data_IF_631506207533
#
_entry.id   IF_631506207533
#
_cell.length_a   1.000
_cell.length_b   1.000
_cell.length_c   1.000
_cell.angle_alpha   90.00
_cell.angle_beta   90.00
_cell.angle_gamma   90.00
#
_symmetry.space_group_name_H-M   'P 1'
#
loop_
_entity.id
_entity.type
_entity.pdbx_description
1 polymer ?
#
# COMPACT_ATOMS: atom_id res chain seq x y z
N UNK A 1 46.16 2.26 -19.05
CA UNK A 1 46.15 2.46 -17.79
C UNK A 1 46.13 0.74 -17.76
N UNK A 2 46.66 0.70 -16.01
CA UNK A 2 46.72 -0.97 -15.57
C UNK A 2 45.86 -1.10 -15.31
N UNK A 3 44.88 -2.44 -14.97
CA UNK A 3 44.41 -2.57 -14.54
C UNK A 3 44.61 -3.67 -12.79
N UNK A 4 44.34 -2.74 -11.98
CA UNK A 4 44.92 -3.20 -10.55
C UNK A 4 44.00 -5.18 -9.91
N UNK A 5 42.95 -5.48 -10.87
CA UNK A 5 42.49 -6.93 -10.39
C UNK A 5 43.46 -7.41 -10.74
N UNK A 6 43.83 -7.38 -12.59
CA UNK A 6 44.56 -8.51 -13.61
C UNK A 6 45.88 -8.30 -13.73
N UNK A 7 45.99 -7.20 -13.54
CA UNK A 7 47.64 -6.70 -13.62
C UNK A 7 48.18 -6.14 -15.16
N UNK A 8 46.67 -6.67 -16.66
CA UNK A 8 47.21 -6.55 -17.48
C UNK A 8 46.62 -4.69 -18.24
N UNK A 9 47.52 -4.31 -19.08
CA UNK A 9 47.61 -2.83 -19.18
C UNK A 9 46.51 -3.11 -20.22
N UNK A 10 45.70 -1.53 -20.33
CA UNK A 10 44.11 -1.29 -21.28
C UNK A 10 44.59 -0.51 -21.96
N UNK A 11 44.47 -0.66 -23.52
CA UNK A 11 44.49 0.63 -24.53
C UNK A 11 43.93 1.49 -24.32
N UNK A 12 42.76 1.74 -23.80
CA UNK A 12 41.54 2.40 -23.88
C UNK A 12 42.20 3.21 -22.77
N UNK A 13 42.12 4.42 -22.63
CA UNK A 13 42.26 5.29 -21.30
C UNK A 13 40.99 5.41 -20.35
N UNK A 14 40.26 5.49 -21.13
CA UNK A 14 38.49 5.68 -20.87
C UNK A 14 37.84 4.75 -20.87
N UNK A 15 38.13 3.39 -20.45
CA UNK A 15 37.16 2.57 -20.38
C UNK A 15 36.72 1.98 -18.87
N UNK A 16 35.78 2.10 -18.77
CA UNK A 16 34.66 1.67 -17.69
C UNK A 16 35.29 0.44 -16.72
N UNK A 17 35.50 -0.33 -17.65
CA UNK A 17 35.40 -1.94 -16.96
C UNK A 17 36.76 -2.28 -17.87
N UNK A 18 37.52 -3.49 -17.47
CA UNK A 18 38.77 -3.72 -18.45
C UNK A 18 37.76 -4.93 -19.34
N UNK A 19 38.84 -5.39 -20.32
CA UNK A 19 38.47 -5.98 -21.57
C UNK A 19 39.05 -7.89 -21.23
N UNK A 20 39.52 -7.80 -20.71
CA UNK A 20 40.12 -8.92 -19.71
C UNK A 20 39.62 -9.56 -18.72
N UNK A 21 39.39 -9.32 -17.64
CA UNK A 21 38.83 -9.70 -16.33
C UNK A 21 37.24 -9.01 -16.01
N UNK A 22 36.85 -7.80 -16.59
CA UNK A 22 35.47 -7.62 -16.34
C UNK A 22 35.32 -6.44 -15.28
N UNK A 23 36.34 -5.92 -14.69
CA UNK A 23 36.70 -5.23 -13.38
C UNK A 23 36.19 -4.03 -13.34
N UNK A 24 35.78 -3.19 -12.60
CA UNK A 24 35.64 -1.85 -12.85
C UNK A 24 36.94 -0.97 -12.76
N UNK A 25 36.74 0.00 -13.20
CA UNK A 25 38.14 0.43 -13.57
C UNK A 25 38.36 2.11 -13.34
N UNK A 26 37.32 2.62 -12.95
CA UNK A 26 36.43 3.92 -12.50
C UNK A 26 36.62 3.75 -10.66
N UNK A 27 38.20 4.00 -10.35
CA UNK A 27 38.26 4.11 -8.63
C UNK A 27 39.02 5.54 -8.72
N UNK A 28 39.27 6.11 -9.92
CA UNK A 28 39.52 7.15 -9.77
C UNK A 28 38.90 8.67 -9.41
N UNK A 29 37.40 8.57 -8.87
CA UNK A 29 36.66 9.96 -8.86
C UNK A 29 36.01 9.30 -7.63
N UNK A 30 35.74 8.75 -6.49
CA UNK A 30 35.34 8.69 -5.28
C UNK A 30 36.32 8.86 -3.84
N UNK A 31 37.45 9.72 -4.06
CA UNK A 31 37.98 10.18 -3.19
C UNK A 31 37.74 11.61 -2.39
N UNK A 32 36.93 12.54 -3.55
CA UNK A 32 37.09 13.69 -2.85
C UNK A 32 35.09 14.05 -2.91
N UNK A 33 34.79 13.36 -2.02
CA UNK A 33 33.16 13.95 -1.77
C UNK A 33 33.35 14.20 0.05
N UNK A 34 34.08 14.08 0.58
CA UNK A 34 34.46 14.98 1.99
C UNK A 34 34.65 16.26 2.07
N UNK A 35 33.90 17.17 1.51
CA UNK A 35 33.19 18.48 1.81
C UNK A 35 32.02 19.11 1.68
N UNK A 36 31.18 18.07 1.20
CA UNK A 36 29.81 18.83 0.92
C UNK A 36 28.92 18.95 2.46
N UNK A 37 28.85 19.99 2.83
CA UNK A 37 28.05 19.96 4.68
C UNK A 37 26.67 19.96 3.88
N UNK A 38 26.26 18.91 3.68
CA UNK A 38 24.30 18.51 3.06
C UNK A 38 24.63 18.58 4.63
N UNK A 39 22.93 19.37 4.70
CA UNK A 39 22.74 19.33 5.82
C UNK A 39 21.83 18.49 6.04
N UNK A 40 22.69 17.31 6.47
CA UNK A 40 21.30 15.83 6.46
C UNK A 40 20.51 16.28 7.39
N UNK A 41 19.34 16.72 7.17
CA UNK A 41 18.07 16.43 7.97
C UNK A 41 18.04 15.42 8.19
N UNK A 42 18.09 15.12 9.62
CA UNK A 42 17.82 13.95 10.13
C UNK A 42 16.32 13.19 9.95
N UNK A 43 16.08 13.28 8.91
CA UNK A 43 15.14 12.17 8.39
C UNK A 43 15.75 10.79 8.89
N UNK A 44 15.14 10.36 10.02
CA UNK A 44 15.11 9.46 10.68
C UNK A 44 14.93 7.91 9.82
N UNK A 45 16.21 7.02 9.15
CA UNK A 45 16.28 6.20 8.19
C UNK A 45 16.12 5.33 8.74
N UNK A 46 14.43 4.79 8.91
CA UNK A 46 14.22 4.07 9.50
C UNK A 46 14.40 2.86 8.77
N UNK A 47 15.53 2.20 9.73
CA UNK A 47 15.88 0.49 9.62
C UNK A 47 15.02 0.08 8.49
N UNK A 48 15.31 -0.60 7.46
CA UNK A 48 14.59 -1.29 6.44
C UNK A 48 13.55 -1.94 6.58
N UNK A 49 12.15 -1.31 6.78
CA UNK A 49 10.92 -1.92 7.31
C UNK A 49 10.47 -2.88 6.61
N UNK A 50 10.21 -3.94 7.15
CA UNK A 50 10.24 -5.54 6.62
C UNK A 50 9.58 -5.40 5.40
N UNK A 51 9.39 -5.89 4.39
CA UNK A 51 8.06 -5.92 3.78
C UNK A 51 7.19 -6.89 4.04
N UNK A 52 5.95 -6.10 3.70
CA UNK A 52 4.61 -7.19 4.09
C UNK A 52 4.30 -8.47 3.24
N UNK A 53 4.67 -9.09 3.30
CA UNK A 53 4.59 -10.49 2.47
C UNK A 53 3.09 -10.61 1.87
N UNK A 54 3.06 -11.31 0.86
CA UNK A 54 1.91 -11.73 -0.08
C UNK A 54 0.90 -12.65 1.03
N UNK A 55 1.64 -13.26 2.06
CA UNK A 55 -0.02 -14.15 2.42
C UNK A 55 -0.51 -13.35 3.36
N UNK A 56 0.43 -12.83 3.84
CA UNK A 56 -0.33 -11.67 4.99
C UNK A 56 -1.42 -10.54 3.99
N UNK A 57 -1.05 -9.93 3.10
CA UNK A 57 -2.32 -9.24 2.30
C UNK A 57 -2.91 -10.28 1.87
N UNK A 58 -3.33 -11.69 0.96
CA UNK A 58 -3.87 -12.40 1.06
C UNK A 58 -4.73 -12.54 2.01
N UNK A 59 -4.69 -12.91 3.15
CA UNK A 59 -5.44 -12.99 4.19
C UNK A 59 -6.23 -11.97 4.45
N UNK A 60 -5.24 -10.91 4.44
CA UNK A 60 -6.32 -9.65 4.82
C UNK A 60 -7.27 -9.07 3.84
N UNK A 61 -7.37 -9.45 2.29
CA UNK A 61 -8.25 -9.40 1.58
C UNK A 61 -9.25 -10.24 1.57
N UNK A 62 -8.79 -11.86 2.38
CA UNK A 62 -10.09 -12.77 2.30
C UNK A 62 -10.96 -12.81 3.08
N UNK A 63 -10.54 -11.96 4.37
CA UNK A 63 -11.51 -11.91 5.21
C UNK A 63 -12.39 -10.96 5.35
N UNK A 64 -12.86 -10.38 4.38
CA UNK A 64 -13.80 -9.25 3.34
C UNK A 64 -14.84 -10.53 3.06
N UNK A 65 -14.27 -11.56 2.72
CA UNK A 65 -15.44 -12.33 1.71
C UNK A 65 -16.09 -13.58 3.13
N UNK A 66 -16.07 -13.15 4.43
CA UNK A 66 -16.59 -14.00 5.26
C UNK A 66 -18.14 -13.16 5.58
N UNK A 67 -19.18 -13.75 5.45
CA UNK A 67 -20.27 -13.63 5.17
C UNK A 67 -20.99 -12.90 6.76
N UNK A 68 -21.77 -12.18 6.38
CA UNK A 68 -22.48 -11.01 7.42
C UNK A 68 -21.63 -10.40 8.27
N UNK A 69 -20.34 -11.14 9.13
CA UNK A 69 -19.48 -10.28 10.18
C UNK A 69 -18.27 -9.51 9.00
N UNK A 70 -17.61 -10.56 7.84
CA UNK A 70 -16.31 -10.72 7.13
C UNK A 70 -16.49 -8.71 7.15
N UNK A 71 -17.13 -8.55 6.34
CA UNK A 71 -16.88 -6.49 6.66
C UNK A 71 -16.58 -5.85 7.59
N UNK A 72 -17.25 -6.31 8.87
CA UNK A 72 -17.46 -5.92 10.13
C UNK A 72 -15.84 -5.34 10.22
N UNK A 73 -15.17 -6.89 10.36
CA UNK A 73 -14.39 -7.20 11.29
C UNK A 73 -13.42 -6.73 10.16
N UNK A 74 -13.21 -6.42 8.70
CA UNK A 74 -12.18 -5.96 8.12
C UNK A 74 -11.68 -4.37 8.12
N UNK A 75 -13.39 -3.74 8.00
CA UNK A 75 -13.17 -2.16 8.61
C UNK A 75 -12.53 -1.85 10.20
N UNK A 76 -12.79 -2.66 10.84
CA UNK A 76 -12.04 -2.52 12.05
C UNK A 76 -10.78 -2.30 12.23
N UNK A 77 -10.22 -3.79 11.35
CA UNK A 77 -8.92 -3.97 10.86
C UNK A 77 -8.13 -3.14 10.24
N UNK A 78 -9.12 -2.28 9.36
CA UNK A 78 -8.53 -0.94 8.02
C UNK A 78 -7.93 -0.04 9.70
N UNK A 79 -9.08 0.48 10.07
CA UNK A 79 -9.14 1.39 11.12
C UNK A 79 -8.27 1.00 11.99
N UNK A 80 -7.68 -0.09 13.12
CA UNK A 80 -6.46 -0.52 13.56
C UNK A 80 -5.55 -0.11 12.54
N UNK A 81 -5.00 -0.42 11.51
CA UNK A 81 -3.99 -0.43 10.42
C UNK A 81 -3.25 1.20 10.01
N UNK A 82 -4.66 2.25 10.29
CA UNK A 82 -4.79 3.75 9.67
C UNK A 82 -4.04 4.29 10.41
N UNK A 83 -4.45 4.25 12.13
CA UNK A 83 -3.94 4.67 13.58
C UNK A 83 -2.91 4.70 14.18
N UNK A 84 -2.58 3.19 13.62
CA UNK A 84 -1.73 2.31 14.53
C UNK A 84 -0.05 2.79 13.99
N UNK A 85 1.03 3.44 14.86
CA UNK A 85 2.34 3.85 14.40
C UNK A 85 2.98 2.59 14.35
N UNK A 86 2.66 1.01 14.79
CA UNK A 86 3.42 -0.07 14.99
C UNK A 86 3.47 -0.98 13.41
N UNK A 87 2.30 -0.37 12.93
CA UNK A 87 2.11 -1.00 11.70
C UNK A 87 3.25 -0.55 10.56
N UNK A 88 3.55 -1.46 9.51
CA UNK A 88 4.30 -0.92 8.27
C UNK A 88 3.61 0.21 7.24
N UNK A 89 4.38 1.15 7.03
CA UNK A 89 4.17 2.13 6.50
C UNK A 89 3.32 1.82 4.91
N UNK A 90 3.93 0.77 4.03
CA UNK A 90 3.20 0.70 2.95
C UNK A 90 1.48 0.27 3.06
N UNK A 91 1.53 -0.47 4.69
CA UNK A 91 0.08 -1.37 5.40
C UNK A 91 -0.83 -0.19 5.38
N UNK A 92 -0.20 0.97 6.39
CA UNK A 92 -1.31 2.15 6.83
C UNK A 92 -1.45 2.54 6.26
N UNK A 93 -0.46 3.30 4.80
CA UNK A 93 -1.42 4.33 3.92
C UNK A 93 -2.26 3.44 3.02
N UNK A 94 -1.74 2.32 2.58
CA UNK A 94 -2.86 1.06 1.90
C UNK A 94 -4.54 1.52 2.79
N UNK A 95 -4.73 1.03 4.14
CA UNK A 95 -5.34 0.92 4.71
C UNK A 95 -5.90 2.22 5.04
N UNK A 96 -5.53 3.74 4.64
CA UNK A 96 -6.31 5.32 4.72
C UNK A 96 -6.79 5.31 3.54
N UNK A 97 -6.13 4.84 2.87
CA UNK A 97 -6.52 4.90 1.29
C UNK A 97 -7.96 3.91 1.09
N UNK A 98 -7.82 2.54 1.55
CA UNK A 98 -8.78 2.09 1.45
C UNK A 98 -9.78 2.11 2.19
N UNK A 99 -10.12 2.82 3.50
CA UNK A 99 -10.85 3.28 4.56
C UNK A 99 -12.26 4.37 3.56
N UNK A 100 -11.02 5.31 2.95
CA UNK A 100 -11.79 6.74 1.90
C UNK A 100 -12.57 5.99 0.56
N UNK A 101 -11.79 4.77 0.11
CA UNK A 101 -12.56 4.14 -0.67
C UNK A 101 -13.82 3.02 -0.15
N UNK A 102 -13.96 2.70 0.76
CA UNK A 102 -15.29 2.00 1.89
C UNK A 102 -16.20 2.65 2.07
N UNK A 103 -15.67 4.32 2.52
CA UNK A 103 -16.53 5.03 2.81
C UNK A 103 -17.44 5.46 1.67
N UNK A 104 -16.62 5.63 0.74
CA UNK A 104 -17.29 6.16 -0.63
C UNK A 104 -18.12 5.18 -1.37
N UNK A 105 -18.28 3.87 -1.47
CA UNK A 105 -19.10 2.72 -1.60
C UNK A 105 -20.25 2.62 -0.97
N UNK A 106 -19.87 2.70 0.37
CA UNK A 106 -21.53 3.24 1.11
C UNK A 106 -22.18 3.85 0.83
N UNK A 107 -21.74 5.21 0.95
CA UNK A 107 -22.13 6.35 0.71
C UNK A 107 -22.89 6.47 -0.82
N UNK A 108 -22.23 5.54 -2.07
CA UNK A 108 -22.73 5.49 -3.23
C UNK A 108 -23.85 4.19 -3.11
N UNK A 109 -23.46 3.11 -2.72
CA UNK A 109 -24.47 2.11 -2.05
C UNK A 109 -25.98 2.67 -1.85
N UNK A 110 -25.92 3.35 -0.46
CA UNK A 110 -26.80 4.08 0.26
C UNK A 110 -27.82 4.82 -1.03
N UNK A 111 -27.18 5.80 -2.00
CA UNK A 111 -28.21 6.13 -3.00
C UNK A 111 -28.67 5.37 -3.46
N UNK A 112 -27.80 4.68 -4.20
CA UNK A 112 -28.07 3.03 -5.27
C UNK A 112 -29.89 2.52 -4.63
N UNK A 113 -29.02 2.04 -3.26
CA UNK A 113 -30.30 1.55 -2.64
C UNK A 113 -31.39 2.26 -2.56
N UNK A 114 -31.85 3.54 -1.69
CA UNK A 114 -32.73 4.44 -1.87
C UNK A 114 -33.49 4.74 -2.85
N UNK A 115 -33.06 4.79 -3.99
CA UNK A 115 -33.57 4.66 -5.69
C UNK A 115 -34.34 3.27 -5.71
N UNK A 116 -33.72 2.47 -5.68
CA UNK A 116 -34.37 0.60 -5.93
C UNK A 116 -35.63 0.69 -4.55
N UNK A 117 -35.34 1.29 -3.94
CA UNK A 117 -37.08 1.30 -2.79
C UNK A 117 -38.10 1.88 -3.14
N UNK A 118 -37.39 3.23 -4.34
CA UNK A 118 -38.45 4.38 -4.34
C UNK A 118 -39.38 3.40 -5.60
N UNK A 119 -38.58 2.84 -6.23
CA UNK A 119 -39.06 2.00 -7.53
C UNK A 119 -39.75 0.99 -7.20
N UNK A 120 -39.24 0.07 -6.24
CA UNK A 120 -39.97 -0.93 -5.83
C UNK A 120 -41.63 -0.31 -5.33
N UNK A 121 -41.71 0.46 -4.36
CA UNK A 121 -42.54 1.29 -4.04
C UNK A 121 -43.46 1.95 -5.21
N UNK A 122 -42.90 2.22 -6.53
CA UNK A 122 -43.98 2.88 -7.57
C UNK A 122 -44.10 1.19 -8.25
N UNK A 123 -43.69 0.37 -8.03
CA UNK A 123 -44.39 -0.85 -8.31
C UNK A 123 -45.59 -1.42 -7.58
N UNK A 124 -45.85 -1.20 -6.83
CA UNK A 124 -46.45 -1.43 -5.82
C UNK A 124 -46.28 -2.60 -4.45
N UNK A 125 -44.51 -2.49 -4.62
CA UNK A 125 -44.53 -2.72 -2.98
C UNK A 125 -43.75 -2.05 -2.32
N UNK A 126 -45.12 -1.93 -1.00
CA UNK A 126 -44.13 -0.98 -0.32
C UNK A 126 -43.72 -1.54 1.27
N UNK A 127 -42.70 -1.53 1.23
CA UNK A 127 -41.87 -1.91 2.43
C UNK A 127 -42.28 -1.63 3.36
N UNK A 128 -42.61 -0.43 3.98
CA UNK A 128 -42.73 0.07 4.99
C UNK A 128 -44.83 -0.06 5.68
N UNK A 129 -45.45 -0.96 4.81
CA UNK A 129 -46.68 -1.77 5.15
C UNK A 129 -46.30 -2.72 5.52
N UNK A 130 -45.01 -3.69 4.93
CA UNK A 130 -44.83 -4.82 5.61
C UNK A 130 -43.95 -4.92 6.85
N UNK A 131 -43.12 -3.66 7.18
CA UNK A 131 -42.51 -3.58 8.40
C UNK A 131 -43.53 -3.14 9.46
N UNK A 132 -44.73 -1.88 9.20
CA UNK A 132 -45.34 -1.98 10.00
C UNK A 132 -46.05 -2.96 10.56
N UNK A 133 -46.72 -4.42 9.61
CA UNK A 133 -47.26 -5.26 10.02
C UNK A 133 -46.88 -5.84 10.65
N UNK A 134 -45.60 -6.42 10.70
CA UNK A 134 -44.80 -7.22 11.78
C UNK A 134 -44.25 -6.35 13.00
N UNK A 135 -44.31 -5.22 13.20
CA UNK A 135 -43.55 -4.36 13.91
C UNK A 135 -44.74 -3.66 15.36
N UNK A 136 -46.07 -3.32 14.39
CA UNK A 136 -46.80 -2.85 14.75
C UNK A 136 -47.85 -3.43 15.72
N UNK A 137 -48.01 -4.79 15.76
CA UNK A 137 -48.75 -5.60 16.79
C UNK A 137 -48.57 -5.33 18.09
N UNK A 138 -47.49 -4.54 18.60
CA UNK A 138 -47.40 -4.31 20.31
C UNK A 138 -47.78 -3.02 20.42
#
# INVERSE_FOLDING_TARGET
MICKSCGRTIENANANFCDYCGDSLREQGFQNIQALNVHHDETEVKEGEKPVTFGNWLGSMLLFFIPFIGAAIYITMLIYWSFSEKIAKSKRDWARAALVIVFLFIFLGAIYLDFVIQQLGARGIDLNSYIRQFYGNY
#
